data_IF_949728570719
#
_entry.id   IF_949728570719
#
_cell.length_a   1.000
_cell.length_b   1.000
_cell.length_c   1.000
_cell.angle_alpha   90.00
_cell.angle_beta   90.00
_cell.angle_gamma   90.00
#
_symmetry.space_group_name_H-M   'P 1'
#
loop_
_entity.id
_entity.type
_entity.pdbx_description
1 polymer ?
#
# COMPACT_ATOMS: atom_id res chain seq x y z
N UNK A 1 -38.96 4.84 -26.29
CA UNK A 1 -38.30 5.02 -25.05
C UNK A 1 -36.67 4.46 -25.06
N UNK A 2 -35.85 5.18 -25.82
CA UNK A 2 -34.54 4.67 -25.53
C UNK A 2 -34.16 4.03 -24.44
N UNK A 3 -33.98 2.24 -24.49
CA UNK A 3 -33.06 1.66 -23.35
C UNK A 3 -32.07 2.35 -23.37
N UNK A 4 -30.81 3.05 -22.56
CA UNK A 4 -29.97 2.93 -22.19
C UNK A 4 -29.37 2.27 -22.10
N UNK A 5 -28.98 0.98 -22.83
CA UNK A 5 -28.07 -0.06 -22.97
C UNK A 5 -26.68 0.16 -21.95
N UNK A 6 -26.53 0.77 -20.80
CA UNK A 6 -25.51 0.67 -19.97
C UNK A 6 -24.45 -0.21 -20.00
N UNK A 7 -23.47 -0.39 -20.65
CA UNK A 7 -22.80 -1.55 -20.91
C UNK A 7 -22.03 -1.57 -19.68
N UNK A 8 -22.18 -2.61 -18.54
CA UNK A 8 -21.84 -2.66 -17.39
C UNK A 8 -20.52 -2.46 -17.11
N UNK A 9 -19.47 -3.78 -18.28
CA UNK A 9 -18.13 -2.98 -18.21
C UNK A 9 -17.48 -1.79 -18.35
N UNK A 10 -18.40 -0.96 -18.67
CA UNK A 10 -18.39 0.44 -19.47
C UNK A 10 -17.94 1.16 -18.13
N UNK A 11 -19.50 1.05 -17.74
CA UNK A 11 -19.72 1.33 -16.40
C UNK A 11 -18.31 1.45 -15.28
N UNK A 12 -18.19 -0.02 -15.17
CA UNK A 12 -17.47 -0.21 -13.98
C UNK A 12 -15.70 -0.34 -14.24
N UNK A 13 -15.11 0.58 -15.89
CA UNK A 13 -14.65 0.76 -15.74
C UNK A 13 -13.89 2.51 -15.89
N UNK A 14 -15.12 2.85 -16.42
CA UNK A 14 -15.57 4.51 -15.56
C UNK A 14 -15.38 5.04 -14.13
N UNK A 15 -15.84 4.17 -13.87
CA UNK A 15 -15.74 3.86 -12.05
C UNK A 15 -14.66 3.80 -11.51
N UNK A 16 -14.13 2.95 -12.18
CA UNK A 16 -12.57 2.55 -11.60
C UNK A 16 -11.43 3.83 -11.86
N UNK A 17 -11.58 4.17 -13.17
CA UNK A 17 -10.72 5.98 -13.44
C UNK A 17 -10.69 6.77 -12.27
N UNK A 18 -12.38 7.42 -12.29
CA UNK A 18 -12.83 8.44 -11.60
C UNK A 18 -12.80 8.14 -9.71
N UNK A 19 -12.88 6.56 -9.58
CA UNK A 19 -11.86 6.60 -8.35
C UNK A 19 -10.47 6.73 -7.61
N UNK A 20 -10.38 6.33 -9.02
CA UNK A 20 -8.34 6.60 -9.03
C UNK A 20 -7.76 7.66 -9.38
N UNK A 21 -8.71 8.75 -9.53
CA UNK A 21 -8.34 10.36 -10.46
C UNK A 21 -8.83 11.23 -8.58
N UNK A 22 -9.83 10.29 -7.83
CA UNK A 22 -10.34 11.37 -6.65
C UNK A 22 -9.08 10.70 -5.97
N UNK A 23 -8.90 9.25 -5.71
CA UNK A 23 -7.84 9.05 -4.97
C UNK A 23 -6.50 9.46 -4.85
N UNK A 24 -5.86 10.00 -6.40
CA UNK A 24 -5.07 10.59 -6.64
C UNK A 24 -4.91 12.13 -6.78
N UNK A 25 -6.52 12.64 -6.36
CA UNK A 25 -6.31 14.25 -6.18
C UNK A 25 -5.69 14.49 -4.95
N UNK A 26 -6.79 12.91 -3.55
CA UNK A 26 -6.61 13.21 -2.10
C UNK A 26 -5.16 12.58 -2.08
N UNK A 27 -4.04 11.90 -2.97
CA UNK A 27 -2.91 11.99 -2.75
C UNK A 27 -2.54 10.60 -1.75
N UNK A 28 -3.76 9.58 -2.62
CA UNK A 28 -4.09 8.01 -2.03
C UNK A 28 -3.72 7.60 -3.04
N UNK A 29 -3.42 7.55 -4.25
CA UNK A 29 -3.25 6.55 -5.56
C UNK A 29 -1.58 6.86 -5.40
N UNK A 30 -0.94 5.62 -5.42
CA UNK A 30 0.31 5.56 -5.26
C UNK A 30 0.55 5.44 -3.05
N UNK A 31 -0.19 5.48 -2.60
CA UNK A 31 -0.31 5.51 -1.18
C UNK A 31 -1.14 4.87 -0.08
N UNK A 32 -1.28 3.93 -1.12
CA UNK A 32 -1.92 2.63 -0.26
C UNK A 32 -1.30 1.57 -1.19
N UNK A 33 -0.15 0.44 -0.14
CA UNK A 33 -0.01 -0.68 -0.69
C UNK A 33 -0.94 -2.12 -0.46
N UNK A 34 -0.75 -2.87 -0.56
CA UNK A 34 -0.94 -4.47 -0.90
C UNK A 34 -0.29 -5.21 0.11
N UNK A 35 -0.11 -6.52 0.92
CA UNK A 35 0.47 -7.48 0.93
C UNK A 35 1.51 -7.88 0.73
N UNK A 36 1.34 -7.97 -1.21
CA UNK A 36 2.09 -8.48 -1.55
C UNK A 36 3.78 -7.55 -2.12
N UNK A 37 2.92 -5.89 -2.09
CA UNK A 37 4.16 -4.64 -2.04
C UNK A 37 4.75 -4.93 -1.15
N UNK A 38 3.95 -4.75 0.48
CA UNK A 38 4.41 -5.02 1.53
C UNK A 38 5.66 -5.95 2.13
N UNK A 39 5.31 -7.06 1.02
CA UNK A 39 6.21 -8.05 1.63
C UNK A 39 7.55 -8.00 0.71
N UNK A 40 7.69 -7.10 -0.70
CA UNK A 40 9.02 -6.60 -1.49
C UNK A 40 9.79 -5.66 -0.59
N UNK A 41 8.69 -4.70 -0.07
CA UNK A 41 9.26 -3.58 1.24
C UNK A 41 10.08 -4.22 1.84
N UNK A 42 9.66 -5.23 2.91
CA UNK A 42 10.17 -5.94 3.45
C UNK A 42 11.60 -6.81 3.66
N UNK A 43 11.97 -7.07 1.78
CA UNK A 43 13.01 -7.75 1.63
C UNK A 43 12.51 -9.08 1.35
N UNK A 44 11.10 -9.33 1.26
CA UNK A 44 10.66 -10.65 0.87
C UNK A 44 10.49 -11.59 1.88
N UNK A 45 10.27 -10.99 2.79
CA UNK A 45 9.39 -11.30 4.21
C UNK A 45 8.21 -12.37 4.06
N UNK A 46 7.67 -13.28 4.84
CA UNK A 46 6.67 -13.93 4.99
C UNK A 46 5.18 -12.96 5.35
N UNK A 47 4.50 -13.47 4.68
CA UNK A 47 2.90 -12.54 5.35
C UNK A 47 2.98 -12.97 6.87
N UNK A 48 3.32 -13.72 7.47
CA UNK A 48 3.06 -13.97 9.13
C UNK A 48 4.02 -12.90 10.10
N UNK A 49 5.40 -12.73 9.21
CA UNK A 49 6.24 -12.06 9.29
C UNK A 49 5.83 -10.42 9.82
N UNK A 50 5.33 -10.04 8.30
CA UNK A 50 5.01 -8.62 8.36
C UNK A 50 3.36 -8.28 9.18
N UNK A 51 2.63 -9.57 9.20
CA UNK A 51 2.00 -9.31 10.31
C UNK A 51 2.30 -9.00 11.55
N UNK A 52 2.77 -9.91 11.82
CA UNK A 52 3.44 -9.92 13.64
C UNK A 52 4.37 -8.87 13.69
N UNK A 53 5.26 -8.40 12.76
CA UNK A 53 6.04 -7.08 13.26
C UNK A 53 5.54 -6.13 13.01
N UNK A 54 4.88 -5.98 11.66
CA UNK A 54 4.53 -4.54 11.37
C UNK A 54 3.10 -4.45 11.36
N UNK A 55 1.74 -5.07 11.38
CA UNK A 55 0.47 -4.87 11.58
C UNK A 55 0.12 -5.05 12.73
N UNK A 56 0.92 -5.32 13.68
CA UNK A 56 0.56 -5.29 15.10
C UNK A 56 1.46 -4.68 16.11
N UNK A 57 2.49 -3.86 15.20
CA UNK A 57 3.00 -3.03 16.13
C UNK A 57 2.58 -1.70 16.37
N UNK A 58 2.82 -1.08 17.72
CA UNK A 58 2.00 -0.10 18.15
C UNK A 58 1.56 0.94 17.48
N UNK A 59 3.34 1.42 16.69
CA UNK A 59 2.74 2.68 16.21
C UNK A 59 2.10 2.51 14.91
N UNK A 60 2.11 1.41 14.34
CA UNK A 60 1.14 1.36 13.17
C UNK A 60 -0.99 0.85 13.51
N UNK A 61 -0.72 0.84 14.68
CA UNK A 61 -2.21 0.55 14.99
C UNK A 61 -3.05 2.08 15.55
N UNK A 62 -1.92 2.97 15.97
CA UNK A 62 -2.17 4.41 16.76
C UNK A 62 -2.15 5.04 15.93
N UNK A 63 -1.54 4.86 14.81
CA UNK A 63 -1.59 6.12 13.56
C UNK A 63 -2.15 5.31 12.59
N UNK A 64 -2.98 4.47 12.65
CA UNK A 64 -3.87 3.45 11.70
C UNK A 64 -3.10 3.32 9.79
N UNK A 65 -1.95 2.96 10.29
CA UNK A 65 -1.33 2.50 8.87
C UNK A 65 -1.50 1.51 8.04
N UNK A 66 -2.20 0.07 8.64
CA UNK A 66 -2.34 -0.95 8.42
C UNK A 66 -3.73 -0.96 8.58
N UNK A 67 -4.54 -1.47 7.55
CA UNK A 67 -6.17 -1.49 7.30
C UNK A 67 -6.46 -3.00 6.91
N UNK A 68 -7.34 -3.91 8.01
CA UNK A 68 -7.54 -5.16 7.63
C UNK A 68 -9.09 -5.35 6.69
N UNK A 69 -8.86 -5.67 5.27
CA UNK A 69 -9.69 -5.53 4.31
C UNK A 69 -9.92 -6.62 4.12
N UNK A 70 -11.08 -7.47 4.80
CA UNK A 70 -11.70 -8.70 4.67
C UNK A 70 -9.99 -10.01 5.59
N UNK A 71 -9.86 -10.67 3.92
CA UNK A 71 -8.81 -11.81 4.44
C UNK A 71 -7.18 -10.59 4.14
N UNK A 72 -7.00 -9.71 3.37
CA UNK A 72 -6.08 -8.81 3.38
C UNK A 72 -6.46 -7.80 3.98
N UNK A 73 -4.29 -7.32 4.09
CA UNK A 73 -3.93 -6.03 4.10
C UNK A 73 -3.36 -4.81 3.14
N UNK A 74 -4.27 -3.40 3.57
CA UNK A 74 -3.68 -2.33 2.50
C UNK A 74 -3.04 -1.50 3.86
N UNK A 75 -2.26 -0.89 3.20
CA UNK A 75 -0.93 -0.36 3.68
C UNK A 75 -1.18 1.16 3.38
N UNK A 76 -0.76 2.42 4.47
CA UNK A 76 -0.25 3.40 3.87
C UNK A 76 1.00 3.94 3.47
N UNK A 77 1.22 3.40 1.95
CA UNK A 77 2.59 3.76 1.54
C UNK A 77 3.76 4.52 2.21
N UNK A 78 3.28 5.78 1.97
CA UNK A 78 3.94 6.71 2.35
C UNK A 78 4.61 6.48 4.14
N UNK A 79 3.76 6.61 5.06
CA UNK A 79 4.10 6.20 6.39
C UNK A 79 4.33 5.12 6.76
N UNK A 80 4.28 4.23 6.27
CA UNK A 80 4.56 2.70 6.06
C UNK A 80 6.01 2.82 6.21
N UNK A 81 6.53 3.48 5.11
CA UNK A 81 7.86 3.82 4.86
C UNK A 81 9.03 4.23 5.53
N UNK A 82 8.20 5.67 6.18
CA UNK A 82 9.06 6.71 7.15
C UNK A 82 8.75 5.77 8.36
N UNK A 83 8.03 4.18 8.49
CA UNK A 83 7.88 3.98 9.63
C UNK A 83 9.11 2.61 9.61
N UNK A 84 9.11 1.81 8.38
CA UNK A 84 10.37 1.20 8.00
C UNK A 84 11.98 1.87 8.15
N UNK A 85 11.51 2.98 7.63
CA UNK A 85 13.48 3.51 7.81
C UNK A 85 13.32 3.73 9.16
N UNK A 86 12.65 4.20 10.22
CA UNK A 86 12.50 4.15 11.81
C UNK A 86 13.09 2.98 12.24
N UNK A 87 12.07 2.24 12.53
CA UNK A 87 12.00 0.97 12.96
C UNK A 87 12.76 -0.25 12.44
N UNK A 88 12.82 -0.30 11.28
CA UNK A 88 13.19 -1.78 10.42
C UNK A 88 14.67 -0.76 9.79
N UNK A 89 15.36 -0.06 9.71
CA UNK A 89 15.96 0.48 8.92
C UNK A 89 17.90 -0.35 8.22
N UNK A 90 17.91 -1.71 8.66
CA UNK A 90 17.73 -2.81 8.00
C UNK A 90 17.42 -3.51 7.12
N UNK A 91 16.25 -3.41 6.88
CA UNK A 91 15.12 -3.52 5.74
C UNK A 91 15.66 -2.72 4.50
N UNK A 92 16.39 -2.07 4.45
CA UNK A 92 16.96 -0.83 3.54
C UNK A 92 16.02 -0.86 2.56
N UNK A 93 15.20 -0.93 2.65
CA UNK A 93 14.07 -0.81 0.78
C UNK A 93 14.49 0.31 0.10
N UNK A 94 14.97 1.39 0.51
CA UNK A 94 15.24 2.79 0.23
C UNK A 94 16.18 3.19 0.52
N UNK A 95 17.40 1.88 0.15
CA UNK A 95 18.79 2.10 0.03
C UNK A 95 18.52 2.44 -2.02
N UNK A 96 18.60 3.98 -2.12
CA UNK A 96 19.48 4.98 -2.57
C UNK A 96 21.42 4.42 -2.81
N UNK A 97 21.43 2.82 -3.53
CA UNK A 97 21.99 2.34 -4.00
C UNK A 97 22.42 3.16 -5.46
N UNK A 98 23.08 4.16 -4.69
CA UNK A 98 23.84 5.45 -5.43
C UNK A 98 25.13 5.22 -4.57
N UNK A 99 26.08 4.34 -4.85
CA UNK A 99 27.78 4.36 -4.65
C UNK A 99 27.90 4.60 -3.48
N UNK A 100 28.86 3.25 -2.88
CA UNK A 100 30.29 3.60 -2.51
C UNK A 100 31.13 2.28 -2.89
N UNK A 101 31.79 2.09 -3.82
CA UNK A 101 33.13 1.55 -3.62
C UNK A 101 33.93 1.36 -2.33
N UNK A 102 34.31 0.37 -1.60
CA UNK A 102 35.54 0.20 -1.53
C UNK A 102 35.95 -1.36 -1.77
#
# INVERSE_FOLDING_TARGET
>A
MALIEINENEARNILKKLAIEILEEEGIVGTLWKMDRMRQECGGQSIDWVVGHICHHPYVRRHELAVKDGKSWIFKAKQIVEFLDMYFPELGVNHKRGGKAK
#
